data_IF_637148249318
#
_entry.id   IF_637148249318
#
_cell.length_a   1.000
_cell.length_b   1.000
_cell.length_c   1.000
_cell.angle_alpha   90.00
_cell.angle_beta   90.00
_cell.angle_gamma   90.00
#
_symmetry.space_group_name_H-M   'P 1'
#
loop_
_entity.id
_entity.type
_entity.pdbx_description
1 polymer ?
#
# COMPACT_ATOMS: atom_id res chain seq x y z
N UNK A 1 12.31 9.65 28.37
CA UNK A 1 12.04 10.19 27.47
C UNK A 1 10.45 10.37 27.00
N UNK A 2 11.14 11.19 26.48
CA UNK A 2 10.13 12.55 25.75
C UNK A 2 8.43 11.80 25.71
N UNK A 3 7.37 12.33 26.35
CA UNK A 3 6.15 11.71 26.12
C UNK A 3 5.38 11.65 24.43
N UNK A 4 5.67 12.54 24.23
CA UNK A 4 5.41 13.28 22.52
C UNK A 4 5.68 11.94 21.50
N UNK A 5 7.35 11.53 22.37
CA UNK A 5 8.13 10.58 21.34
C UNK A 5 7.03 9.11 21.22
N UNK A 6 6.63 8.35 22.19
CA UNK A 6 5.31 7.67 22.76
C UNK A 6 4.18 7.92 21.76
N UNK A 7 3.64 8.98 21.50
CA UNK A 7 2.28 9.20 21.34
C UNK A 7 2.61 9.28 19.70
N UNK A 8 3.83 10.01 19.02
CA UNK A 8 4.35 9.50 17.76
C UNK A 8 4.28 8.36 17.07
N UNK A 9 4.82 7.63 18.08
CA UNK A 9 4.76 6.13 17.36
C UNK A 9 3.94 5.22 17.59
N UNK A 10 2.98 5.77 18.29
CA UNK A 10 1.62 5.49 18.81
C UNK A 10 0.39 4.59 17.15
N UNK A 11 0.79 6.81 16.93
CA UNK A 11 -0.13 7.47 15.58
C UNK A 11 0.08 6.69 14.36
N UNK A 12 1.65 6.68 14.17
CA UNK A 12 2.44 5.84 13.24
C UNK A 12 1.78 3.99 12.79
N UNK A 13 1.69 3.56 14.31
CA UNK A 13 1.51 2.53 14.09
C UNK A 13 0.06 2.02 13.76
N UNK A 14 -0.76 3.11 14.18
CA UNK A 14 -2.78 3.45 13.90
C UNK A 14 -2.24 3.76 12.03
N UNK A 15 -1.58 4.24 11.53
CA UNK A 15 -1.28 4.83 10.36
C UNK A 15 -0.98 3.15 9.80
N UNK A 16 0.06 2.74 9.94
CA UNK A 16 0.19 1.06 9.54
C UNK A 16 -1.44 0.06 9.59
N UNK A 17 -1.79 0.25 10.78
CA UNK A 17 -3.08 -0.79 10.28
C UNK A 17 -4.07 -0.63 9.62
N UNK A 18 -4.60 0.94 9.80
CA UNK A 18 -5.31 1.55 8.50
C UNK A 18 -4.83 1.18 7.29
N UNK A 19 -3.81 1.49 6.57
CA UNK A 19 -3.18 1.13 5.76
C UNK A 19 -3.46 0.21 5.15
N UNK A 20 -2.95 -0.89 5.88
CA UNK A 20 -3.29 -2.48 6.00
C UNK A 20 -5.18 -2.77 5.80
N UNK A 21 -5.51 -2.16 6.59
CA UNK A 21 -7.02 -2.46 6.22
C UNK A 21 -7.43 -2.16 4.94
N UNK A 22 -6.98 -0.83 4.00
CA UNK A 22 -7.19 -0.67 2.88
C UNK A 22 -6.86 -1.68 1.74
N UNK A 23 -5.38 -2.16 2.13
CA UNK A 23 -5.06 -2.88 1.50
C UNK A 23 -5.58 -4.20 1.43
N UNK A 24 -6.34 -5.07 2.49
CA UNK A 24 -6.99 -5.87 2.32
C UNK A 24 -8.10 -5.67 1.61
N UNK A 25 -9.11 -4.42 1.91
CA UNK A 25 -10.08 -4.14 1.51
C UNK A 25 -10.12 -4.03 -0.39
N UNK A 26 -8.62 -3.79 -0.91
CA UNK A 26 -8.27 -3.69 -2.03
C UNK A 26 -8.37 -4.73 -2.69
N UNK A 27 -7.90 -5.72 -1.77
CA UNK A 27 -7.68 -7.46 -2.21
C UNK A 27 -8.67 -8.11 -2.43
N UNK A 28 -9.79 -7.91 -1.66
CA UNK A 28 -10.83 -8.08 -1.46
C UNK A 28 -12.16 -7.96 -2.93
N UNK A 29 -11.37 -6.52 -3.44
CA UNK A 29 -12.50 -6.07 -4.65
C UNK A 29 -12.58 -7.48 -5.56
N UNK A 30 -11.81 -7.83 -6.21
CA UNK A 30 -12.19 -9.13 -6.84
C UNK A 30 -13.24 -10.01 -6.81
N UNK A 31 -13.86 -10.78 -5.15
CA UNK A 31 -14.58 -11.03 -4.96
C UNK A 31 -16.17 -10.65 -4.65
N UNK A 32 -15.82 -9.20 -4.28
CA UNK A 32 -16.99 -8.44 -4.09
C UNK A 32 -17.79 -7.81 -5.46
N UNK A 33 -16.65 -7.58 -6.60
CA UNK A 33 -16.86 -6.91 -8.34
C UNK A 33 -17.95 -7.74 -8.42
N UNK A 34 -17.86 -9.44 -8.36
CA UNK A 34 -18.37 -10.65 -8.86
C UNK A 34 -19.96 -10.37 -8.82
N UNK A 35 -20.09 -10.12 -7.49
CA UNK A 35 -21.66 -9.98 -6.92
C UNK A 35 -22.35 -8.57 -6.48
N UNK A 36 -21.51 -7.46 -7.16
CA UNK A 36 -22.07 -6.26 -7.26
C UNK A 36 -22.36 -5.62 -8.22
N UNK A 37 -21.94 -5.95 -9.50
CA UNK A 37 -22.12 -5.33 -11.03
C UNK A 37 -22.50 -6.19 -11.48
N UNK A 38 -23.88 -6.40 -11.93
CA UNK A 38 -24.94 -6.74 -12.99
C UNK A 38 -23.82 -7.44 -14.40
N UNK A 39 -23.77 -8.74 -14.75
CA UNK A 39 -23.11 -8.56 -15.99
C UNK A 39 -23.13 -8.07 -17.32
N UNK A 40 -24.17 -7.23 -17.28
CA UNK A 40 -24.24 -6.23 -17.99
C UNK A 40 -23.55 -5.05 -18.31
N UNK A 41 -23.62 -4.62 -16.69
CA UNK A 41 -22.19 -3.88 -16.25
C UNK A 41 -20.97 -4.41 -16.70
N UNK A 42 -20.75 -5.51 -16.66
CA UNK A 42 -19.01 -6.32 -16.66
C UNK A 42 -18.91 -5.66 -18.18
N UNK A 43 -20.13 -6.05 -19.32
CA UNK A 43 -20.14 -6.22 -20.77
C UNK A 43 -19.66 -4.29 -20.99
N UNK A 44 -20.37 -4.07 -20.48
CA UNK A 44 -20.11 -2.36 -20.75
C UNK A 44 -18.88 -1.77 -20.62
N UNK A 45 -18.52 -2.34 -19.31
CA UNK A 45 -17.16 -2.10 -18.62
C UNK A 45 -15.70 -3.00 -19.60
N UNK A 46 -16.23 -4.04 -20.23
CA UNK A 46 -15.18 -4.79 -21.11
C UNK A 46 -15.19 -3.98 -22.15
N UNK A 47 -16.37 -3.47 -23.31
CA UNK A 47 -15.67 -2.26 -24.21
C UNK A 47 -15.39 -1.13 -23.84
N UNK A 48 -15.18 -0.45 -22.63
CA UNK A 48 -14.25 0.41 -22.19
C UNK A 48 -12.67 -0.05 -22.79
N UNK A 49 -12.26 -0.95 -22.22
CA UNK A 49 -10.89 -1.58 -22.33
C UNK A 49 -10.69 -1.94 -20.30
N UNK A 50 -11.78 -2.50 -19.82
CA UNK A 50 -11.65 -2.66 -18.26
C UNK A 50 -11.00 -4.39 -18.33
N UNK A 51 -10.10 -4.25 -17.96
CA UNK A 51 -8.69 -5.65 -18.12
C UNK A 51 -8.39 -5.27 -19.56
N UNK A 52 -8.21 -4.61 -20.14
CA UNK A 52 -7.22 -4.73 -21.34
C UNK A 52 -5.86 -4.62 -20.90
N UNK A 53 -5.31 -5.51 -20.09
CA UNK A 53 -4.35 -5.74 -19.33
C UNK A 53 -3.02 -6.08 -19.54
N UNK A 54 -2.07 -5.86 -19.54
CA UNK A 54 -0.74 -6.61 -19.33
C UNK A 54 -0.72 -7.69 -18.29
N UNK A 55 -0.79 -8.96 -18.57
CA UNK A 55 -1.12 -10.22 -18.22
C UNK A 55 0.10 -10.34 -17.05
N UNK A 56 0.59 -9.23 -16.11
CA UNK A 56 1.41 -10.29 -14.93
C UNK A 56 0.89 -11.21 -14.34
N UNK A 57 1.98 -12.36 -14.28
CA UNK A 57 1.34 -13.57 -14.13
C UNK A 57 1.13 -13.21 -12.87
N UNK A 58 0.02 -14.05 -12.02
CA UNK A 58 -0.32 -13.52 -10.55
C UNK A 58 0.19 -14.08 -9.58
N UNK A 59 1.65 -14.73 -10.09
CA UNK A 59 2.68 -15.45 -8.67
C UNK A 59 2.96 -13.60 -8.83
N UNK A 60 3.54 -12.91 -9.72
CA UNK A 60 3.77 -11.27 -9.66
C UNK A 60 3.39 -10.59 -8.93
N UNK A 61 1.96 -10.55 -8.71
CA UNK A 61 0.76 -10.20 -8.21
C UNK A 61 0.70 -10.00 -6.42
N UNK A 62 0.68 -11.24 -6.08
CA UNK A 62 0.79 -12.21 -4.78
C UNK A 62 2.08 -11.86 -4.57
N UNK A 63 3.53 -11.69 -5.18
CA UNK A 63 5.05 -11.63 -4.41
C UNK A 63 4.64 -9.77 -4.45
N UNK A 64 4.32 -8.99 -5.22
CA UNK A 64 4.26 -7.62 -4.63
C UNK A 64 3.36 -7.16 -2.72
N UNK A 65 2.08 -8.16 -3.23
CA UNK A 65 1.75 -8.24 -1.90
C UNK A 65 2.17 -8.31 -0.47
N UNK A 66 2.88 -9.85 -1.03
CA UNK A 66 3.70 -10.37 0.33
C UNK A 66 4.77 -9.12 0.42
N UNK A 67 5.42 -8.90 -0.42
CA UNK A 67 6.46 -7.49 -0.23
C UNK A 67 5.71 -6.50 0.74
N UNK A 68 5.15 -5.91 0.41
CA UNK A 68 4.29 -4.59 0.83
C UNK A 68 4.15 -5.16 2.27
N UNK A 69 3.38 -6.03 2.66
CA UNK A 69 3.07 -6.88 3.69
C UNK A 69 4.21 -6.80 4.49
N UNK A 70 5.26 -7.68 4.43
CA UNK A 70 6.49 -7.72 4.43
C UNK A 70 7.19 -6.29 5.66
N UNK A 71 7.12 -5.24 4.17
CA UNK A 71 7.75 -4.20 4.79
C UNK A 71 6.25 -3.42 6.05
N UNK A 72 5.20 -3.72 6.11
CA UNK A 72 4.32 -2.91 6.60
C UNK A 72 4.71 -3.73 8.09
N UNK A 73 5.31 -5.05 7.95
CA UNK A 73 5.83 -6.23 9.55
C UNK A 73 6.70 -5.14 9.64
N UNK A 74 7.31 -4.66 9.12
CA UNK A 74 8.70 -4.21 9.80
C UNK A 74 9.30 -2.92 9.92
N UNK A 75 7.71 -2.06 9.43
CA UNK A 75 7.49 -0.86 10.37
C UNK A 75 6.89 -0.27 10.79
N UNK A 76 6.05 -1.33 11.31
CA UNK A 76 5.20 -1.47 12.68
C UNK A 76 6.14 -2.25 14.31
N UNK A 77 7.02 -2.94 13.97
CA UNK A 77 8.10 -3.14 14.86
C UNK A 77 9.49 -1.91 14.72
N UNK A 78 9.51 -0.97 13.87
CA UNK A 78 10.73 -0.01 13.81
C UNK A 78 11.80 -0.37 13.53
N UNK A 79 11.81 -1.47 12.77
CA UNK A 79 13.07 -2.30 11.97
C UNK A 79 13.84 -1.35 11.15
N UNK A 80 14.82 -1.13 11.38
CA UNK A 80 16.03 -0.06 10.56
C UNK A 80 16.50 -0.60 8.94
N UNK A 81 15.85 -1.92 8.54
CA UNK A 81 15.90 -2.34 7.10
C UNK A 81 14.53 -1.97 6.67
N UNK A 82 13.23 -1.97 7.16
CA UNK A 82 12.42 -1.99 7.06
C UNK A 82 11.80 -0.44 5.98
N UNK A 83 12.24 0.83 6.73
CA UNK A 83 11.97 1.89 6.52
C UNK A 83 12.81 2.02 5.09
N UNK A 84 14.14 1.35 4.33
CA UNK A 84 14.53 1.51 3.70
C UNK A 84 14.07 0.50 2.27
N UNK A 85 13.43 -0.15 2.64
CA UNK A 85 12.74 -1.40 1.70
C UNK A 85 11.56 -0.77 1.53
N UNK A 86 10.72 -0.23 2.68
CA UNK A 86 9.94 0.58 2.26
C UNK A 86 9.58 1.72 0.98
N UNK A 87 10.57 2.47 1.22
CA UNK A 87 11.16 3.55 0.31
C UNK A 87 11.55 3.00 -1.34
N UNK A 88 11.86 1.97 -1.18
CA UNK A 88 12.86 1.24 -2.33
C UNK A 88 11.09 0.50 -3.24
N UNK A 89 10.30 0.36 -2.71
CA UNK A 89 9.51 -0.19 -2.53
C UNK A 89 8.14 0.77 -3.37
N UNK A 90 8.34 1.86 -2.88
CA UNK A 90 7.54 2.97 -3.13
C UNK A 90 7.99 3.44 -4.68
N UNK A 91 9.23 3.38 -4.60
CA UNK A 91 9.72 4.07 -6.24
C UNK A 91 9.60 2.87 -7.36
N UNK A 92 9.75 1.97 -6.92
CA UNK A 92 9.57 0.65 -7.68
C UNK A 92 8.04 0.49 -7.79
N UNK A 93 7.00 0.44 -7.30
CA UNK A 93 5.99 0.66 -7.61
C UNK A 93 5.46 1.71 -8.45
N UNK A 94 5.52 2.92 -8.03
CA UNK A 94 5.38 4.07 -8.65
C UNK A 94 6.25 3.78 -10.41
N UNK A 95 7.48 3.61 -10.36
CA UNK A 95 8.16 3.23 -11.86
C UNK A 95 6.85 2.39 -12.29
N UNK A 96 6.92 1.20 -11.78
CA UNK A 96 5.69 0.70 -12.43
C UNK A 96 4.41 0.53 -12.98
N UNK A 97 3.65 1.66 -12.40
CA UNK A 97 2.72 2.09 -12.23
C UNK A 97 2.32 3.29 -13.64
N UNK A 98 3.70 3.77 -13.88
CA UNK A 98 4.01 4.43 -15.39
C UNK A 98 3.84 3.52 -16.31
N UNK A 99 4.42 1.99 -16.43
CA UNK A 99 4.65 1.24 -17.11
C UNK A 99 3.27 0.25 -17.49
N UNK A 100 2.12 0.68 -16.32
CA UNK A 100 0.98 -0.04 -16.56
C UNK A 100 0.29 -0.06 -17.88
N UNK A 101 0.00 0.84 -18.32
CA UNK A 101 -0.60 1.12 -19.84
C UNK A 101 -2.09 2.31 -19.25
N UNK A 102 -3.29 2.33 -19.81
CA UNK A 102 -4.26 2.79 -19.37
C UNK A 102 -4.67 1.79 -18.82
N UNK A 103 -5.62 1.65 -17.42
CA UNK A 103 -6.61 0.81 -17.02
C UNK A 103 -7.88 2.10 -16.31
N UNK A 104 -8.60 1.10 -16.48
CA UNK A 104 -10.27 1.19 -16.22
C UNK A 104 -10.50 0.87 -14.88
N UNK A 105 -10.63 1.55 -13.65
CA UNK A 105 -11.25 1.27 -12.09
C UNK A 105 -12.28 1.88 -12.14
N UNK A 106 -13.44 0.85 -11.60
CA UNK A 106 -14.47 0.95 -10.73
C UNK A 106 -14.26 2.45 -9.90
N UNK A 107 -15.16 3.05 -9.49
CA UNK A 107 -15.27 4.58 -8.84
C UNK A 107 -14.67 4.20 -7.44
N UNK A 108 -15.56 2.93 -6.75
CA UNK A 108 -15.04 2.66 -5.94
C UNK A 108 -13.39 1.84 -5.59
N UNK A 109 -12.68 1.38 -6.71
CA UNK A 109 -11.66 1.15 -6.69
C UNK A 109 -10.91 1.87 -6.74
N UNK A 110 -11.16 3.17 -7.73
CA UNK A 110 -10.16 3.78 -7.50
C UNK A 110 -10.00 4.86 -6.66
N UNK A 111 -10.88 5.59 -5.94
CA UNK A 111 -11.26 5.86 -4.65
C UNK A 111 -10.69 4.61 -3.26
N UNK A 112 -10.12 3.70 -3.12
CA UNK A 112 -9.56 2.62 -2.32
C UNK A 112 -8.20 3.10 -2.65
N UNK A 113 -7.59 2.88 -4.42
CA UNK A 113 -6.23 2.90 -4.71
C UNK A 113 -5.79 4.36 -4.26
N UNK A 114 -6.51 5.49 -4.83
CA UNK A 114 -6.10 6.33 -4.29
C UNK A 114 -6.05 7.16 -3.02
N UNK A 115 -6.91 6.45 -2.20
CA UNK A 115 -6.60 6.35 -0.28
C UNK A 115 -5.34 6.06 0.11
N UNK A 116 -5.21 4.48 -0.41
CA UNK A 116 -3.91 3.73 -0.41
C UNK A 116 -3.33 4.38 -0.60
N UNK A 117 -2.64 5.15 -1.68
CA UNK A 117 -1.47 5.76 -2.27
C UNK A 117 -1.33 7.28 -1.17
N UNK A 118 -2.36 7.69 -0.43
CA UNK A 118 -2.18 8.70 0.55
C UNK A 118 -1.35 8.33 1.42
N UNK A 119 -2.13 7.47 2.24
CA UNK A 119 -1.49 6.64 3.06
C UNK A 119 -0.22 6.27 3.26
N UNK A 120 0.13 5.93 2.26
CA UNK A 120 1.90 5.23 2.11
C UNK A 120 2.56 6.69 1.76
N UNK A 121 2.30 7.62 1.35
CA UNK A 121 3.07 8.44 1.08
C UNK A 121 3.18 9.07 2.84
N UNK A 122 1.75 8.93 3.29
CA UNK A 122 1.81 9.53 5.11
C UNK A 122 2.75 8.44 5.49
N UNK A 123 2.91 7.26 5.12
CA UNK A 123 3.68 6.14 5.92
C UNK A 123 5.46 6.48 5.81
N UNK A 124 5.62 7.04 4.37
CA UNK A 124 7.05 7.60 4.01
C UNK A 124 7.68 8.70 4.41
N UNK A 125 6.68 9.34 4.68
CA UNK A 125 6.89 10.75 5.27
C UNK A 125 6.80 11.34 6.36
N UNK A 126 6.75 10.18 7.10
CA UNK A 126 6.27 9.91 8.84
C UNK A 126 7.54 9.26 9.06
N UNK A 127 7.70 7.96 8.23
CA UNK A 127 8.97 7.32 8.80
C UNK A 127 10.34 7.96 8.41
N UNK A 128 10.58 8.91 7.57
CA UNK A 128 11.81 9.33 7.58
C UNK A 128 12.16 11.26 8.04
N UNK A 129 10.62 11.69 7.80
CA UNK A 129 10.40 13.34 8.21
C UNK A 129 10.20 13.97 9.94
N UNK A 130 9.59 12.71 10.42
CA UNK A 130 9.11 12.64 11.59
C UNK A 130 9.99 12.43 12.62
N UNK A 131 9.90 12.35 14.32
CA UNK A 131 10.38 12.17 15.36
C UNK A 131 10.51 10.57 15.41
N UNK A 132 9.50 9.85 14.85
CA UNK A 132 9.43 8.33 14.85
C UNK A 132 10.38 7.73 13.90
N UNK A 133 11.30 8.34 13.52
CA UNK A 133 12.35 8.35 12.58
C UNK A 133 13.51 7.67 13.54
N UNK A 134 13.90 8.30 14.81
CA UNK A 134 14.82 7.95 15.89
C UNK A 134 14.61 6.46 16.36
N UNK A 135 13.22 5.71 16.41
CA UNK A 135 12.79 4.40 16.64
C UNK A 135 13.61 3.70 15.66
N UNK A 136 13.71 4.02 14.20
CA UNK A 136 15.00 2.94 13.61
C UNK A 136 15.99 3.14 13.47
N UNK A 137 16.53 3.93 14.14
CA UNK A 137 18.07 4.00 14.23
C UNK A 137 18.46 2.89 15.35
N UNK A 138 19.78 2.11 14.85
CA UNK A 138 20.10 0.72 15.81
C UNK A 138 20.66 1.87 17.01
N UNK A 139 20.13 0.67 18.13
CA UNK A 139 20.40 1.30 19.37
C UNK A 139 21.96 0.85 19.79
N UNK A 140 22.37 1.81 20.46
CA UNK A 140 24.06 2.26 20.64
C UNK A 140 24.27 0.92 21.12
N UNK A 141 25.18 -0.24 20.90
CA UNK A 141 25.71 -0.97 21.64
C UNK A 141 25.98 -0.50 23.43
N UNK A 142 25.64 -1.00 24.30
CA UNK A 142 25.53 -0.42 25.72
C UNK A 142 26.84 -0.68 26.57
#
# INVERSE_FOLDING_TARGET
MNDNNVQYARWFRLLIVFSSVIYCALLALPSFDKNWISERGLDVLSYTGYGALFDFSESILWSFVAIWFACAIGLFFFWPWARLLFSVWMIISTGLSLTGGLQIHTSVEALLVSTSNIFDGMLLATAWFSPVQEKFLPNPPA
#
